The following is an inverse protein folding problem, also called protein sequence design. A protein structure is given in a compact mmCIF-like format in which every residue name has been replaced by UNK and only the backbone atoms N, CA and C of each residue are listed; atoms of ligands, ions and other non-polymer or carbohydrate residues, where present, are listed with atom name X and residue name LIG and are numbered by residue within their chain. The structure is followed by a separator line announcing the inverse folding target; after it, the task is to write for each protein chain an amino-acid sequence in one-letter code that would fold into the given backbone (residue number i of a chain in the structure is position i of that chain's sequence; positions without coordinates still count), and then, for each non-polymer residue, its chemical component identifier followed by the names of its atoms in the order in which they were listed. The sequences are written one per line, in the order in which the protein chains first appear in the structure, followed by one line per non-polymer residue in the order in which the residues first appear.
data_IF_252380424176
#
_entry.id   IF_252380424176
#
_cell.length_a   1.000
_cell.length_b   1.000
_cell.length_c   1.000
_cell.angle_alpha   90.00
_cell.angle_beta   90.00
_cell.angle_gamma   90.00
#
_symmetry.space_group_name_H-M   'P 1'
#
loop_
_entity.id
_entity.type
_entity.pdbx_description
1 polymer ?
#
# COMPACT_ATOMS: atom_id res chain seq x y z
N UNK A 1 -13.31 -21.00 9.75
CA UNK A 1 -14.83 -21.36 8.51
C UNK A 1 -14.22 -20.35 7.61
N UNK A 2 -15.82 -20.34 6.79
CA UNK A 2 -16.20 -19.55 5.79
C UNK A 2 -15.42 -17.84 5.63
N UNK A 3 -16.02 -17.85 6.88
CA UNK A 3 -16.06 -15.88 7.17
C UNK A 3 -14.60 -15.79 7.66
N UNK A 4 -14.06 -16.49 8.00
CA UNK A 4 -12.41 -15.75 7.76
C UNK A 4 -11.78 -16.09 7.06
N UNK A 5 -12.10 -16.97 5.29
CA UNK A 5 -11.40 -17.31 4.68
C UNK A 5 -11.83 -15.83 3.64
N UNK A 6 -12.91 -15.32 3.91
CA UNK A 6 -13.02 -14.21 3.38
C UNK A 6 -12.70 -13.11 3.60
N UNK A 7 -12.67 -12.77 4.97
CA UNK A 7 -11.69 -11.79 5.22
C UNK A 7 -10.39 -11.62 5.06
N UNK A 8 -9.76 -12.70 4.86
CA UNK A 8 -8.52 -12.70 4.62
C UNK A 8 -8.01 -12.96 3.31
N UNK A 9 -9.07 -13.03 2.23
CA UNK A 9 -9.05 -13.07 1.01
C UNK A 9 -9.04 -11.82 0.61
N UNK A 10 -10.62 -10.72 1.02
CA UNK A 10 -10.24 -9.37 1.39
C UNK A 10 -9.08 -8.67 2.07
N UNK A 11 -8.49 -8.78 2.64
CA UNK A 11 -7.52 -8.11 3.53
C UNK A 11 -6.27 -8.09 2.71
N UNK A 12 -5.81 -9.15 2.12
CA UNK A 12 -4.43 -9.64 1.37
C UNK A 12 -4.42 -9.54 0.35
N UNK A 13 -5.29 -9.64 -0.51
CA UNK A 13 -5.60 -9.47 -1.97
C UNK A 13 -6.24 -8.91 -2.82
N UNK A 14 -8.22 -8.59 -2.00
CA UNK A 14 -9.04 -7.35 -2.62
C UNK A 14 -8.35 -6.09 -2.38
N UNK A 15 -8.23 -5.49 -0.97
CA UNK A 15 -7.80 -4.58 -0.61
C UNK A 15 -6.79 -3.80 -1.22
N UNK A 16 -5.27 -4.30 -1.21
CA UNK A 16 -4.60 -4.33 -2.20
C UNK A 16 -4.47 -4.19 -3.61
N UNK A 17 -5.32 -4.74 -4.39
CA UNK A 17 -5.88 -4.54 -5.54
C UNK A 17 -6.59 -3.31 -6.13
N UNK A 18 -7.22 -2.84 -4.80
CA UNK A 18 -7.84 -2.04 -5.34
C UNK A 18 -7.24 -0.60 -4.98
N UNK A 19 -6.48 -0.34 -3.88
CA UNK A 19 -5.62 0.38 -3.59
C UNK A 19 -4.25 0.76 -4.02
N UNK A 20 -3.98 -0.54 -5.13
CA UNK A 20 -2.60 0.06 -5.74
C UNK A 20 -3.52 0.75 -7.06
N UNK A 21 -3.94 0.20 -7.35
CA UNK A 21 -5.14 0.76 -8.73
C UNK A 21 -5.49 1.43 -8.68
N UNK A 22 -5.84 2.52 -7.77
CA UNK A 22 -6.52 3.64 -7.04
C UNK A 22 -5.19 4.40 -7.03
N UNK A 23 -4.31 4.73 -6.49
CA UNK A 23 -3.27 5.17 -5.45
C UNK A 23 -2.21 5.02 -7.13
N UNK A 24 -1.91 3.81 -7.57
CA UNK A 24 -0.33 4.06 -8.06
C UNK A 24 -0.11 3.86 -9.49
N UNK A 25 -2.09 2.91 -9.97
CA UNK A 25 -2.41 2.94 -11.61
C UNK A 25 -3.24 4.95 -11.75
N UNK A 26 -4.04 5.11 -11.37
CA UNK A 26 -4.50 6.25 -11.47
C UNK A 26 -4.20 7.98 -11.04
N UNK A 27 -3.83 7.99 -10.23
CA UNK A 27 -3.48 9.08 -9.16
C UNK A 27 -2.69 9.29 -9.28
N UNK A 28 -1.24 8.38 -9.32
CA UNK A 28 0.32 8.47 -9.56
C UNK A 28 0.33 9.07 -10.94
N UNK A 29 -0.30 8.50 -12.09
CA UNK A 29 0.26 8.58 -13.30
C UNK A 29 -0.47 10.07 -13.80
N UNK A 30 -1.63 10.50 -12.96
CA UNK A 30 -2.43 11.54 -13.12
C UNK A 30 -1.69 12.78 -12.53
N UNK A 31 -0.94 12.50 -11.31
CA UNK A 31 -0.39 13.53 -10.93
C UNK A 31 1.17 13.35 -11.22
N UNK A 32 1.87 12.62 -11.79
CA UNK A 32 2.99 12.51 -12.55
C UNK A 32 2.58 13.52 -13.53
N UNK A 33 1.76 13.27 -14.34
CA UNK A 33 1.73 14.61 -16.11
C UNK A 33 1.58 15.63 -15.18
N UNK A 34 1.30 16.49 -14.09
CA UNK A 34 1.26 17.88 -13.51
C UNK A 34 2.07 18.28 -12.99
N UNK A 35 2.81 17.16 -12.46
CA UNK A 35 3.50 17.90 -10.97
C UNK A 35 4.45 17.33 -11.09
N UNK A 36 5.24 16.45 -11.57
CA UNK A 36 6.38 15.60 -12.25
C UNK A 36 6.21 14.39 -10.89
N UNK A 37 7.35 13.34 -11.17
CA UNK A 37 6.98 12.26 -10.56
C UNK A 37 7.49 11.90 -8.65
N UNK A 38 8.23 12.60 -8.65
CA UNK A 38 8.55 13.10 -7.22
C UNK A 38 7.35 13.41 -6.03
N UNK A 39 6.53 14.67 -6.81
CA UNK A 39 5.90 15.01 -6.17
C UNK A 39 4.59 14.31 -6.10
N UNK A 40 3.96 13.42 -7.37
CA UNK A 40 3.00 12.37 -7.40
C UNK A 40 3.27 11.37 -6.51
N UNK A 41 4.54 10.92 -6.06
CA UNK A 41 5.21 9.53 -5.40
C UNK A 41 5.02 10.33 -3.97
N UNK A 42 5.27 11.75 -3.31
CA UNK A 42 4.72 11.75 -1.67
C UNK A 42 3.25 12.38 -1.89
N UNK A 43 2.77 12.78 -2.72
CA UNK A 43 1.30 13.15 -2.45
C UNK A 43 0.30 11.74 -2.34
N UNK A 44 0.39 10.89 -3.70
CA UNK A 44 -0.05 9.45 -3.35
C UNK A 44 0.39 8.46 -2.40
N UNK A 45 1.33 8.98 -1.52
CA UNK A 45 1.50 8.26 -0.27
C UNK A 45 1.10 8.63 0.57
N UNK A 46 1.48 9.83 0.86
CA UNK A 46 0.48 10.32 1.72
C UNK A 46 -1.16 10.39 2.04
N UNK A 47 -1.65 10.50 1.14
CA UNK A 47 -2.93 9.98 1.00
C UNK A 47 -3.36 8.79 0.92
N UNK A 48 -2.60 8.08 0.92
CA UNK A 48 -2.75 6.39 1.29
C UNK A 48 -2.14 6.12 2.50
N UNK A 49 -1.39 6.84 3.02
CA UNK A 49 -1.38 6.99 4.52
C UNK A 49 -2.67 7.86 5.63
N UNK A 50 -3.08 8.63 4.69
CA UNK A 50 -4.29 8.94 5.33
C UNK A 50 -5.15 8.46 5.40
N UNK A 51 -5.79 7.45 4.76
CA UNK A 51 -6.95 6.36 4.71
C UNK A 51 -6.54 5.33 5.78
N UNK A 52 -5.27 5.35 6.17
CA UNK A 52 -5.27 4.04 7.26
C UNK A 52 -4.60 4.74 8.57
N UNK A 53 -5.45 5.58 8.89
CA UNK A 53 -5.81 6.50 10.24
C UNK A 53 -5.39 5.87 11.36
N UNK A 54 -6.36 4.54 11.10
CA UNK A 54 -5.84 3.46 12.09
C UNK A 54 -4.66 2.90 12.61
N UNK A 55 -4.42 3.13 14.32
CA UNK A 55 -3.18 2.33 14.72
C UNK A 55 -2.21 3.10 14.66
N UNK A 56 -2.04 4.22 14.50
CA UNK A 56 -0.68 5.21 14.72
C UNK A 56 0.66 4.55 13.67
N UNK A 57 0.10 4.36 12.36
CA UNK A 57 0.85 3.89 11.68
C UNK A 57 1.09 4.54 10.29
N UNK A 58 0.61 5.76 10.61
CA UNK A 58 0.54 7.10 9.19
C UNK A 58 2.35 7.11 9.14
N UNK A 59 2.85 6.51 9.51
CA UNK A 59 4.28 7.00 9.50
C UNK A 59 4.77 5.54 8.58
N UNK A 60 4.26 4.62 9.02
CA UNK A 60 4.62 2.77 8.16
C UNK A 60 3.95 3.15 7.31
N UNK A 61 2.47 3.60 7.13
CA UNK A 61 2.14 3.86 5.74
C UNK A 61 2.58 4.45 4.81
N UNK A 62 2.99 6.05 5.52
CA UNK A 62 3.53 6.63 4.29
C UNK A 62 4.87 5.75 3.62
N UNK A 63 5.66 5.28 4.63
CA UNK A 63 6.73 4.66 3.75
C UNK A 63 6.59 3.18 3.06
N UNK A 64 5.74 2.43 3.37
CA UNK A 64 5.39 1.50 2.20
C UNK A 64 4.85 2.71 1.13
N UNK A 65 3.91 3.46 1.42
CA UNK A 65 3.53 4.12 0.50
C UNK A 65 4.75 4.36 -0.17
N UNK A 66 5.22 5.49 0.23
CA UNK A 66 6.46 5.89 -0.98
C UNK A 66 7.37 4.60 -1.88
N UNK A 67 7.30 3.34 -1.24
CA UNK A 67 8.17 2.35 -1.51
C UNK A 67 7.28 1.58 -2.49
N UNK A 68 5.87 1.44 -2.58
CA UNK A 68 5.35 1.38 -3.67
C UNK A 68 5.17 2.16 -4.87
N UNK A 69 5.08 3.43 -4.55
CA UNK A 69 4.80 4.26 -5.34
C UNK A 69 6.73 4.35 -5.84
N UNK A 70 7.55 4.40 -5.80
CA UNK A 70 8.94 3.95 -6.20
C UNK A 70 9.33 2.70 -7.19
N UNK A 71 8.29 1.57 -6.76
CA UNK A 71 8.28 0.50 -6.82
C UNK A 71 7.46 0.84 -8.49
N UNK A 72 6.19 0.94 -8.56
CA UNK A 72 5.51 1.59 -9.83
C UNK A 72 6.30 2.51 -10.74
N UNK A 73 7.02 2.83 -10.59
CA UNK A 73 7.82 4.02 -11.42
C UNK A 73 9.46 3.09 -11.80
N UNK A 74 9.98 2.47 -11.03
CA UNK A 74 11.08 1.72 -11.26
C UNK A 74 10.56 0.23 -12.37
N UNK A 75 9.08 -0.02 -11.98
CA UNK A 75 8.97 -1.18 -12.71
C UNK A 75 8.75 -1.21 -13.72
N UNK A 76 7.61 -0.12 -14.01
CA UNK A 76 6.69 0.32 -14.82
C UNK A 76 4.81 -0.92 -14.68
N UNK A 77 5.16 -1.55 -14.07
CA UNK A 77 4.53 -2.77 -13.58
C UNK A 77 3.34 -2.32 -12.22
N UNK A 78 1.84 -2.26 -12.59
CA UNK A 78 0.99 -2.45 -11.58
C UNK A 78 0.79 -3.64 -10.88
N UNK A 79 1.29 -4.51 -11.60
CA UNK A 79 1.05 -6.20 -11.08
C UNK A 79 2.31 -6.54 -9.71
N UNK A 80 3.35 -5.69 -10.56
CA UNK A 80 4.67 -6.04 -9.44
C UNK A 80 4.15 -4.81 -8.28
N UNK A 81 3.64 -4.22 -8.41
CA UNK A 81 3.17 -3.06 -6.90
C UNK A 81 2.49 -3.82 -6.17
N UNK A 82 0.89 -4.88 -6.97
CA UNK A 82 -0.32 -5.32 -6.11
C UNK A 82 0.70 -6.70 -5.65
N UNK A 83 1.57 -7.38 -6.30
CA UNK A 83 2.45 -8.71 -5.72
C UNK A 83 2.84 -8.09 -3.78
N UNK A 84 3.92 -6.68 -4.03
CA UNK A 84 4.25 -6.22 -3.21
C UNK A 84 4.01 -5.60 -2.12
N UNK A 85 2.87 -5.25 -2.29
CA UNK A 85 1.90 -4.71 -1.01
C UNK A 85 0.75 -6.11 -0.49
N UNK A 86 0.36 -7.16 -1.43
CA UNK A 86 -0.06 -8.19 -0.55
C UNK A 86 1.14 -9.08 0.33
N UNK A 87 2.38 -9.17 -0.40
CA UNK A 87 3.39 -9.59 0.76
C UNK A 87 3.30 -9.21 1.81
N UNK A 88 3.36 -7.53 1.26
CA UNK A 88 3.71 -6.74 2.97
C UNK A 88 2.53 -7.06 4.23
N UNK A 89 1.40 -7.03 3.40
CA UNK A 89 0.08 -7.03 4.10
C UNK A 89 0.42 -8.93 4.97
N UNK A 90 0.57 -9.87 3.99
CA UNK A 90 0.81 -11.38 3.96
C UNK A 90 2.51 -11.36 5.54
N UNK A 91 3.42 -10.61 5.26
CA UNK A 91 4.54 -10.26 6.12
C UNK A 91 3.99 -9.95 7.41
N UNK A 92 3.57 -8.83 7.54
CA UNK A 92 2.47 -8.47 8.71
C UNK A 92 1.90 -8.80 9.88
N UNK A 93 1.05 -9.85 9.31
CA UNK A 93 0.50 -10.97 9.12
C UNK A 93 1.07 -12.17 10.60
N UNK A 94 2.27 -12.50 10.02
CA UNK A 94 3.25 -12.95 10.54
C UNK A 94 4.65 -12.38 11.30
N UNK A 95 4.51 -11.10 11.65
CA UNK A 95 5.79 -10.33 12.41
C UNK A 95 5.19 -10.58 13.59
N UNK A 96 6.64 -11.00 14.30
CA UNK A 96 6.34 -10.94 15.90
C UNK A 96 5.97 -9.55 16.78
N UNK A 97 4.60 -10.17 17.51
CA UNK A 97 3.90 -9.26 18.13
C UNK A 97 4.97 -9.18 19.71
N UNK A 98 5.88 -9.16 19.57
CA UNK A 98 6.58 -9.38 21.00
C UNK A 98 6.86 -8.01 21.65
N UNK A 99 6.66 -6.77 21.09
CA UNK A 99 7.05 -5.82 21.59
C UNK A 99 5.73 -5.23 21.93
N UNK A 100 4.77 -5.68 21.76
CA UNK A 100 3.38 -5.37 22.19
C UNK A 100 2.86 -5.56 23.37
N UNK A 101 3.16 -6.30 24.08
CA UNK A 101 3.26 -6.77 25.81
C UNK A 101 4.38 -6.31 26.54
N UNK A 102 4.94 -5.35 26.04
CA UNK A 102 6.21 -5.37 27.48
C UNK A 102 5.42 -3.88 28.23
#
# INVERSE_FOLDING_TARGET
GPPVAVEALCKWFLAPCFEEGLYRGRLLDALTRRFGGLVAVLVTSALFAVAHVERCAVFAGFAIGCGLGVTRRTSGSLSVCIGVHCGLNLGATFWPRWWIHG
#
